data_IF_167484493751
#
_entry.id   IF_167484493751
#
_cell.length_a   1.000
_cell.length_b   1.000
_cell.length_c   1.000
_cell.angle_alpha   90.00
_cell.angle_beta   90.00
_cell.angle_gamma   90.00
#
_symmetry.space_group_name_H-M   'P 1'
#
loop_
_entity.id
_entity.type
_entity.pdbx_description
1 polymer ?
#
# COMPACT_ATOMS: atom_id res chain seq x y z
N UNK A 1 1.41 5.94 3.90
CA UNK A 1 1.66 5.90 2.44
C UNK A 1 1.57 7.09 1.75
N UNK A 2 1.80 7.14 0.84
CA UNK A 2 2.28 8.43 -0.25
C UNK A 2 1.41 8.71 -1.39
N UNK A 3 1.05 9.57 -2.00
CA UNK A 3 -0.15 9.87 -2.91
C UNK A 3 0.23 8.82 -4.21
N UNK A 4 1.82 8.87 -4.62
CA UNK A 4 1.94 7.62 -5.37
C UNK A 4 1.34 6.13 -4.78
N UNK A 5 2.01 5.77 -3.58
CA UNK A 5 1.77 4.74 -3.47
C UNK A 5 -0.02 4.48 -3.24
N UNK A 6 -0.75 4.89 -2.91
CA UNK A 6 -1.87 4.76 -3.03
C UNK A 6 -2.73 5.27 -4.48
N UNK A 7 -1.96 5.67 -5.48
CA UNK A 7 -2.57 5.84 -6.72
C UNK A 7 -3.52 6.58 -7.31
N UNK A 8 -3.55 8.04 -6.02
CA UNK A 8 -3.91 9.51 -5.94
C UNK A 8 -3.32 10.78 -7.49
N UNK A 9 -1.94 9.76 -7.91
CA UNK A 9 -1.48 11.19 -8.52
C UNK A 9 -1.60 10.49 -10.24
N UNK A 10 -3.00 10.12 -10.29
CA UNK A 10 -3.18 9.44 -11.66
C UNK A 10 -2.39 9.15 -12.79
N UNK A 11 -0.93 8.95 -12.18
CA UNK A 11 -0.11 8.03 -12.46
C UNK A 11 0.53 6.62 -12.88
N UNK A 12 1.02 5.72 -13.42
CA UNK A 12 0.99 4.66 -13.09
C UNK A 12 1.25 4.27 -12.28
N UNK A 13 0.65 3.87 -11.17
CA UNK A 13 0.81 3.03 -9.60
C UNK A 13 2.20 2.10 -10.00
N UNK A 14 2.74 2.08 -9.45
CA UNK A 14 4.52 1.02 -9.55
C UNK A 14 4.45 0.31 -8.64
N UNK A 15 3.44 0.26 -7.38
CA UNK A 15 3.45 -0.48 -6.15
C UNK A 15 3.94 0.06 -4.79
N UNK A 16 3.87 -0.45 -3.71
CA UNK A 16 3.84 0.04 -2.46
C UNK A 16 5.69 -0.32 -2.09
N UNK A 17 6.75 1.07 -2.08
CA UNK A 17 7.73 0.80 -1.67
C UNK A 17 8.22 -0.19 -0.48
N UNK A 18 8.83 -1.42 -0.32
CA UNK A 18 8.78 -2.16 0.99
C UNK A 18 10.85 -1.75 0.86
N UNK A 19 11.04 -0.89 2.32
CA UNK A 19 12.30 -0.85 2.60
C UNK A 19 13.41 -1.89 2.78
N UNK A 20 14.49 -2.10 2.39
CA UNK A 20 15.24 -3.11 2.91
C UNK A 20 15.94 -3.84 4.18
N UNK A 21 15.25 -3.14 5.14
CA UNK A 21 15.44 -3.63 6.03
C UNK A 21 14.03 -4.34 6.39
N UNK A 22 13.24 -4.09 6.25
CA UNK A 22 11.98 -4.56 6.61
C UNK A 22 11.45 -5.82 5.31
N UNK A 23 12.51 -6.11 4.53
CA UNK A 23 12.38 -7.44 3.24
C UNK A 23 13.32 -8.47 3.99
N UNK A 24 14.06 -7.74 4.74
CA UNK A 24 14.79 -9.02 5.44
C UNK A 24 14.29 -9.43 6.95
N UNK A 25 13.47 -8.81 7.72
CA UNK A 25 12.99 -9.52 8.71
C UNK A 25 11.60 -10.88 9.01
N UNK A 26 11.78 -11.19 7.35
CA UNK A 26 11.09 -12.42 7.30
C UNK A 26 9.68 -12.57 7.01
N UNK A 27 8.84 -11.24 6.98
CA UNK A 27 7.41 -11.39 6.56
C UNK A 27 7.67 -11.41 5.29
N UNK A 28 8.40 -11.22 4.33
CA UNK A 28 8.67 -11.34 2.93
C UNK A 28 9.55 -12.53 2.25
N UNK A 29 8.93 -13.55 1.74
CA UNK A 29 9.97 -14.33 1.28
C UNK A 29 11.17 -13.84 0.45
N UNK A 30 12.58 -14.02 0.65
CA UNK A 30 13.36 -13.66 0.12
C UNK A 30 13.95 -13.97 -1.50
N UNK A 31 14.12 -12.94 -2.04
CA UNK A 31 14.65 -12.55 -3.28
C UNK A 31 16.05 -11.99 -3.41
N UNK A 32 16.84 -13.18 -4.06
CA UNK A 32 18.13 -13.06 -4.15
C UNK A 32 18.58 -12.21 -5.57
N UNK A 33 19.63 -12.19 -5.66
CA UNK A 33 20.46 -11.18 -7.20
C UNK A 33 20.53 -12.58 -8.12
N UNK A 34 20.21 -13.87 -8.03
CA UNK A 34 20.74 -14.94 -9.29
C UNK A 34 20.14 -14.34 -10.84
N UNK A 35 18.70 -14.02 -10.50
CA UNK A 35 18.31 -13.51 -11.36
C UNK A 35 17.57 -12.08 -11.98
N UNK A 36 17.17 -11.18 -13.01
CA UNK A 36 16.39 -10.45 -13.03
C UNK A 36 15.36 -9.78 -12.81
N UNK A 37 14.95 -8.87 -11.47
CA UNK A 37 14.18 -8.82 -10.86
C UNK A 37 13.14 -10.22 -10.72
N UNK A 38 13.63 -10.68 -9.71
CA UNK A 38 12.91 -11.90 -9.41
C UNK A 38 11.71 -11.31 -8.43
N UNK A 39 10.62 -12.32 -8.74
CA UNK A 39 9.44 -11.82 -8.17
C UNK A 39 8.41 -13.09 -7.32
N UNK A 40 7.67 -12.87 -6.25
CA UNK A 40 7.20 -14.28 -6.09
C UNK A 40 5.45 -13.30 -5.48
N UNK A 41 4.56 -14.18 -5.72
CA UNK A 41 3.06 -14.25 -4.98
C UNK A 41 3.52 -14.20 -3.51
N UNK A 42 2.77 -12.81 -2.96
CA UNK A 42 2.67 -13.37 -1.29
C UNK A 42 1.61 -12.39 -1.24
N UNK A 43 0.89 -13.68 0.17
CA UNK A 43 -0.35 -13.53 0.44
C UNK A 43 -0.45 -13.42 1.70
N UNK A 44 -1.40 -12.43 2.59
CA UNK A 44 -1.79 -12.23 3.50
C UNK A 44 -3.24 -12.24 3.47
N UNK A 45 -3.08 -12.20 4.97
CA UNK A 45 -4.57 -12.46 5.88
C UNK A 45 -5.22 -11.08 6.50
N UNK A 46 -6.28 -10.50 6.04
CA UNK A 46 -6.70 -9.39 7.09
C UNK A 46 -7.18 -9.93 8.25
N UNK A 47 -7.95 -8.57 9.15
CA UNK A 47 -8.69 -8.90 10.23
C UNK A 47 -10.21 -9.33 10.04
N UNK A 48 -10.77 -9.11 8.84
CA UNK A 48 -12.09 -10.09 8.25
C UNK A 48 -12.03 -11.13 7.44
N UNK A 49 -10.33 -12.16 8.13
CA UNK A 49 -10.16 -13.36 7.15
C UNK A 49 -9.80 -13.15 6.00
N UNK A 50 -10.32 -11.93 4.94
CA UNK A 50 -10.15 -11.87 3.45
C UNK A 50 -8.77 -11.98 2.97
N UNK A 51 -8.08 -13.17 1.76
CA UNK A 51 -7.04 -13.44 1.82
C UNK A 51 -6.51 -12.61 0.58
N UNK A 52 -5.38 -11.97 0.55
CA UNK A 52 -4.82 -11.16 -0.25
C UNK A 52 -3.76 -11.22 -1.06
N UNK A 53 -3.54 -11.30 -2.70
CA UNK A 53 -2.18 -11.47 -2.86
C UNK A 53 -1.87 -10.60 -3.87
N UNK A 54 -0.56 -10.28 -3.55
CA UNK A 54 0.38 -9.68 -4.54
C UNK A 54 1.43 -9.94 -4.88
N UNK A 55 2.03 -9.30 -5.78
CA UNK A 55 3.33 -9.13 -6.39
C UNK A 55 4.03 -8.75 -5.90
N UNK A 56 5.58 -9.68 -5.09
CA UNK A 56 6.79 -8.98 -4.46
C UNK A 56 7.64 -9.14 -5.45
N UNK A 57 8.31 -7.98 -5.74
CA UNK A 57 9.03 -7.99 -6.90
C UNK A 57 11.07 -7.27 -6.01
N UNK A 58 11.76 -7.87 -6.78
CA UNK A 58 13.01 -7.08 -6.34
C UNK A 58 13.46 -6.34 -7.58
N UNK A 59 13.56 -4.61 -8.24
CA UNK A 59 13.71 -4.42 -9.06
C UNK A 59 15.28 -4.14 -8.47
N UNK A 60 16.58 -5.12 -9.70
CA UNK A 60 17.81 -5.13 -8.58
C UNK A 60 18.69 -5.16 -10.42
N UNK A 61 18.56 -4.31 -11.49
CA UNK A 61 19.33 -4.12 -12.80
C UNK A 61 20.27 -3.54 -12.17
N UNK A 62 20.43 -2.82 -11.09
CA UNK A 62 21.74 -2.21 -10.63
C UNK A 62 22.91 -3.24 -10.83
N UNK A 63 22.90 -5.05 -10.44
CA UNK A 63 23.39 -6.45 -10.76
C UNK A 63 23.37 -6.88 -12.33
N UNK A 64 22.64 -6.21 -12.68
CA UNK A 64 22.31 -6.79 -14.50
C UNK A 64 23.46 -5.51 -15.34
N UNK A 65 24.27 -5.23 -14.97
CA UNK A 65 24.97 -3.86 -15.89
C UNK A 65 23.98 -3.05 -16.49
N UNK A 66 23.27 -2.55 -15.84
CA UNK A 66 22.39 -0.74 -15.68
C UNK A 66 23.16 -0.15 -15.66
N UNK A 67 23.39 0.96 -15.85
CA UNK A 67 24.06 2.77 -15.53
C UNK A 67 23.69 2.45 -14.10
N UNK A 68 24.58 3.08 -13.23
CA UNK A 68 24.11 3.22 -11.81
C UNK A 68 23.08 4.30 -11.40
N UNK A 69 23.38 5.07 -12.21
CA UNK A 69 21.96 6.45 -11.93
C UNK A 69 20.53 6.33 -12.79
N UNK A 70 20.59 5.00 -13.52
CA UNK A 70 19.06 4.60 -13.55
C UNK A 70 18.73 3.32 -13.55
N UNK A 71 19.89 2.43 -12.65
CA UNK A 71 19.31 1.01 -12.14
C UNK A 71 18.70 1.62 -10.38
N UNK A 72 17.79 0.52 -10.56
CA UNK A 72 17.16 0.29 -9.49
C UNK A 72 17.66 -0.49 -8.67
N UNK A 73 17.79 -0.61 -7.14
CA UNK A 73 18.25 -1.41 -6.17
C UNK A 73 17.03 -0.99 -4.71
N UNK A 74 15.73 -1.81 -5.67
CA UNK A 74 14.38 -1.57 -4.36
C UNK A 74 13.40 -2.59 -4.59
N UNK A 75 12.58 -3.22 -3.56
CA UNK A 75 11.57 -3.50 -3.41
C UNK A 75 10.82 -3.13 -3.37
N UNK A 76 9.75 -4.07 -4.23
CA UNK A 76 8.38 -2.95 -4.28
C UNK A 76 7.35 -4.63 -4.13
N UNK A 77 5.85 -4.21 -3.36
CA UNK A 77 4.55 -5.13 -3.70
C UNK A 77 3.86 -4.17 -4.89
N UNK A 78 3.45 -5.18 -5.41
CA UNK A 78 2.61 -4.69 -6.81
C UNK A 78 1.04 -5.21 -6.48
N UNK A 79 -0.10 -4.97 -7.73
CA UNK A 79 -1.41 -5.73 -7.18
C UNK A 79 -1.92 -4.97 -6.34
N UNK A 80 -1.41 -3.96 -5.40
CA UNK A 80 -2.00 -3.40 -4.47
C UNK A 80 -3.47 -2.52 -4.43
N UNK A 81 -4.00 -2.85 -5.93
CA UNK A 81 -4.78 -1.47 -6.10
C UNK A 81 -6.60 -2.00 -5.32
N UNK A 82 -6.88 -3.17 -5.51
CA UNK A 82 -7.90 -3.93 -4.83
C UNK A 82 -7.85 -3.76 -3.31
N UNK A 83 -6.68 -3.88 -2.62
CA UNK A 83 -6.56 -3.59 -1.34
C UNK A 83 -6.93 -2.15 -1.00
N UNK A 84 -6.27 -1.69 -1.59
CA UNK A 84 -6.68 0.12 -1.29
C UNK A 84 -7.68 0.38 -1.49
N UNK A 85 -8.27 0.03 -2.81
CA UNK A 85 -9.75 0.26 -3.11
C UNK A 85 -11.11 -0.31 -2.36
N UNK A 86 -10.70 -1.40 -2.11
CA UNK A 86 -11.71 -2.45 -0.69
C UNK A 86 -11.80 -1.48 0.45
N UNK A 87 -9.93 -0.91 0.81
CA UNK A 87 -10.28 -0.35 2.30
C UNK A 87 -10.54 0.95 2.03
N UNK A 88 -10.72 1.56 0.92
CA UNK A 88 -10.46 3.29 0.69
C UNK A 88 -9.34 3.77 1.63
N UNK A 89 -8.14 3.05 1.45
CA UNK A 89 -6.80 3.84 2.09
C UNK A 89 -6.28 4.52 1.38
N UNK A 90 -6.33 5.87 1.79
CA UNK A 90 -5.59 7.37 1.67
C UNK A 90 -4.48 7.35 2.11
N UNK A 91 -3.49 8.82 1.28
CA UNK A 91 -2.78 9.26 1.60
C UNK A 91 -2.48 9.68 2.88
N UNK A 92 -1.63 9.17 3.52
CA UNK A 92 -1.26 9.37 5.48
C UNK A 92 -1.78 8.27 5.62
N UNK A 93 -2.44 7.41 5.43
CA UNK A 93 -2.61 6.04 6.27
C UNK A 93 -1.40 5.75 6.38
N UNK A 94 -1.40 4.10 7.46
CA UNK A 94 -0.45 3.52 7.16
C UNK A 94 -0.97 2.30 7.41
N UNK A 95 0.08 0.98 6.76
CA UNK A 95 -0.31 -0.38 6.12
C UNK A 95 0.66 -1.01 7.16
N UNK A 96 -0.35 -2.03 7.63
CA UNK A 96 1.12 -2.55 8.43
C UNK A 96 1.30 -4.32 8.19
N UNK A 97 2.40 -4.75 7.96
CA UNK A 97 2.46 -5.93 7.77
C UNK A 97 2.91 -7.38 9.27
N UNK A 98 2.59 -8.60 9.06
CA UNK A 98 3.42 -9.23 10.20
C UNK A 98 2.75 -10.75 10.35
N UNK A 99 3.49 -11.20 10.91
CA UNK A 99 3.38 -12.70 10.77
C UNK A 99 2.67 -12.98 12.44
N UNK A 100 1.86 -13.76 12.05
CA UNK A 100 1.01 -14.32 13.88
C UNK A 100 1.61 -16.14 14.22
N UNK A 101 1.24 -15.95 15.72
CA UNK A 101 2.09 -17.39 16.48
C UNK A 101 1.71 -18.34 15.68
N UNK A 102 1.00 -18.82 14.69
CA UNK A 102 0.62 -19.50 14.12
C UNK A 102 1.10 -19.78 12.13
N UNK A 103 2.04 -18.72 12.00
CA UNK A 103 3.09 -18.39 11.42
C UNK A 103 2.47 -17.65 9.88
N UNK A 104 1.14 -17.25 10.23
CA UNK A 104 -0.19 -16.62 9.10
C UNK A 104 0.44 -15.21 8.99
N UNK A 105 0.86 -15.15 7.31
CA UNK A 105 1.22 -13.34 6.89
C UNK A 105 -0.01 -12.66 6.92
N UNK A 106 -0.12 -11.90 8.21
CA UNK A 106 -1.27 -10.75 8.17
C UNK A 106 -0.76 -8.85 7.87
N UNK A 107 -2.02 -8.44 7.13
CA UNK A 107 -1.80 -6.98 6.72
C UNK A 107 -2.92 -6.67 7.51
N UNK A 108 -2.71 -4.91 7.65
CA UNK A 108 -4.36 -4.41 8.23
C UNK A 108 -3.64 -2.96 7.77
N UNK A 109 -4.15 -1.71 7.90
CA UNK A 109 -4.35 -0.13 8.38
C UNK A 109 -4.53 0.38 9.17
N UNK A 110 -4.21 1.70 9.56
CA UNK A 110 -4.33 2.63 10.41
C UNK A 110 -4.79 4.06 9.73
N UNK A 111 -5.89 4.21 9.95
CA UNK A 111 -5.88 5.74 9.38
C UNK A 111 -4.96 6.73 10.11
N UNK A 112 -4.97 7.41 8.89
CA UNK A 112 -4.44 8.84 9.80
C UNK A 112 -4.90 9.89 10.68
N UNK A 113 -5.03 10.09 11.74
CA UNK A 113 -5.74 11.01 12.63
C UNK A 113 -5.87 12.04 11.89
N UNK A 114 -6.74 12.28 10.74
CA UNK A 114 -7.08 13.51 10.03
C UNK A 114 -7.20 13.38 8.61
N UNK A 115 -8.36 12.59 7.65
CA UNK A 115 -8.82 13.52 6.83
C UNK A 115 -10.50 13.70 6.72
N UNK A 116 -11.05 12.75 7.69
CA UNK A 116 -12.81 13.37 7.17
C UNK A 116 -12.76 14.84 7.38
N UNK A 117 -13.28 15.05 5.93
CA UNK A 117 -13.85 16.34 5.72
C UNK A 117 -15.22 16.49 6.41
N UNK A 118 -15.77 16.51 7.10
CA UNK A 118 -16.91 17.11 7.74
C UNK A 118 -16.41 18.91 7.67
N UNK A 119 -16.76 19.82 7.00
CA UNK A 119 -17.21 20.76 7.57
C UNK A 119 -18.28 20.76 8.35
N UNK A 120 -18.30 21.87 9.44
CA UNK A 120 -19.55 21.83 10.14
C UNK A 120 -19.96 23.29 9.80
N UNK A 121 -21.20 23.22 9.65
CA UNK A 121 -21.85 24.96 9.34
C UNK A 121 -21.72 25.60 10.70
N UNK A 122 -22.19 26.96 10.04
CA UNK A 122 -22.53 28.12 11.69
C UNK A 122 -23.13 27.55 12.85
N UNK A 123 -24.02 26.12 12.27
CA UNK A 123 -24.87 25.73 13.33
C UNK A 123 -24.12 24.39 13.91
N UNK A 124 -23.44 24.18 13.17
CA UNK A 124 -22.60 22.77 13.98
C UNK A 124 -22.76 21.63 13.49
N UNK A 125 -23.77 21.47 12.13
CA UNK A 125 -23.92 19.75 11.57
C UNK A 125 -23.27 19.70 10.48
N UNK A 126 -22.77 18.24 10.20
CA UNK A 126 -22.13 17.98 9.77
C UNK A 126 -22.17 18.16 8.08
N UNK A 127 -21.71 18.47 7.49
CA UNK A 127 -21.56 18.61 5.88
C UNK A 127 -21.11 17.68 5.14
N UNK A 128 -21.27 17.09 4.40
CA UNK A 128 -20.89 15.74 3.38
C UNK A 128 -21.04 16.22 2.17
N UNK A 129 -19.63 16.60 1.23
CA UNK A 129 -19.22 16.96 -0.17
C UNK A 129 -19.71 16.20 -0.73
N UNK A 130 -20.23 15.24 -2.10
CA UNK A 130 -19.42 14.49 -2.45
C UNK A 130 -19.25 15.00 -3.53
N UNK A 131 -18.49 14.21 -4.52
CA UNK A 131 -18.13 15.05 -5.58
C UNK A 131 -19.10 14.84 -7.21
N UNK A 132 -20.02 15.80 -7.43
CA UNK A 132 -20.97 15.54 -8.10
C UNK A 132 -22.22 16.32 -8.27
N UNK A 133 -22.14 17.47 -7.01
CA UNK A 133 -23.11 18.88 -6.90
C UNK A 133 -24.26 18.50 -5.95
N UNK A 134 -24.40 17.19 -5.08
CA UNK A 134 -25.32 16.98 -4.38
C UNK A 134 -25.09 17.06 -2.36
N UNK A 135 -25.91 17.40 -1.70
CA UNK A 135 -25.85 17.99 -0.37
C UNK A 135 -26.49 16.79 0.58
N UNK A 136 -25.82 16.89 1.22
CA UNK A 136 -26.87 15.60 2.48
C UNK A 136 -26.68 16.21 3.27
N UNK A 137 -27.25 16.62 4.51
CA UNK A 137 -27.60 17.29 5.60
C UNK A 137 -28.03 15.85 6.69
N UNK A 138 -27.10 15.37 7.78
CA UNK A 138 -27.69 15.06 8.61
C UNK A 138 -28.37 15.32 10.17
N UNK A 139 -29.31 15.14 10.82
CA UNK A 139 -29.50 15.90 12.26
C UNK A 139 -28.85 15.29 13.03
#
# INVERSE_FOLDING_TARGET
MSKNDTGETHSHQSGISIPKFIANEGIFPHLGTEALNPRVTVTFVDEDDQIWSFQYIYYNDVFFGKERAKAHNEFRLTCVKDYIRHNSICSGDEIWFGIDESGVRRIGFVKSPTKDKYEKDDEGNVVISIKGGWHYVKY
#
